data_IF_878037463830
#
_entry.id   IF_878037463830
#
_cell.length_a   1.000
_cell.length_b   1.000
_cell.length_c   1.000
_cell.angle_alpha   90.00
_cell.angle_beta   90.00
_cell.angle_gamma   90.00
#
_symmetry.space_group_name_H-M   'P 1'
#
loop_
_entity.id
_entity.type
_entity.pdbx_description
1 polymer ?
#
# COMPACT_ATOMS: atom_id res chain seq x y z
N UNK A 1 -12.82 15.84 8.98
CA UNK A 1 -11.82 15.91 7.99
C UNK A 1 -11.89 17.15 8.09
N UNK A 2 -12.63 18.27 7.59
CA UNK A 2 -13.10 19.84 7.74
C UNK A 2 -12.74 20.38 8.94
N UNK A 3 -13.28 19.92 10.27
CA UNK A 3 -12.58 20.84 11.31
C UNK A 3 -11.42 20.50 11.98
N UNK A 4 -10.51 19.38 11.41
CA UNK A 4 -9.04 19.55 11.69
C UNK A 4 -8.42 19.92 10.70
N UNK A 5 -8.67 20.20 9.23
CA UNK A 5 -8.21 20.84 8.13
C UNK A 5 -8.41 22.67 8.52
N UNK A 6 -9.33 22.98 9.05
CA UNK A 6 -9.66 24.28 9.98
C UNK A 6 -8.96 24.83 10.91
N UNK A 7 -8.69 24.07 11.71
CA UNK A 7 -7.62 24.15 13.70
C UNK A 7 -6.50 24.13 13.13
N UNK A 8 -5.47 23.22 11.69
CA UNK A 8 -4.32 23.19 11.30
C UNK A 8 -4.10 24.99 10.53
N UNK A 9 -5.22 24.75 9.39
CA UNK A 9 -5.27 26.46 8.66
C UNK A 9 -4.80 27.55 9.77
N UNK A 10 -5.38 27.71 10.91
CA UNK A 10 -5.05 28.52 11.89
C UNK A 10 -3.55 28.59 12.06
N UNK A 11 -2.96 28.03 12.17
CA UNK A 11 -1.46 28.01 12.35
C UNK A 11 -0.38 28.49 11.31
N UNK A 12 -0.58 28.36 9.74
CA UNK A 12 -0.16 28.10 8.95
C UNK A 12 -0.92 29.41 7.77
N UNK A 13 -0.10 30.55 7.46
CA UNK A 13 -0.13 31.85 6.21
C UNK A 13 -0.56 31.11 5.01
N UNK A 14 -1.04 29.44 4.73
CA UNK A 14 -1.21 28.81 3.38
C UNK A 14 -2.31 27.88 3.45
N UNK A 15 -3.31 27.80 2.48
CA UNK A 15 -4.10 27.23 2.18
C UNK A 15 -3.86 25.43 2.93
N UNK A 16 -4.59 24.99 3.54
CA UNK A 16 -4.29 23.24 4.07
C UNK A 16 -5.29 22.16 3.09
N UNK A 17 -4.78 21.46 3.14
CA UNK A 17 -5.29 20.19 2.22
C UNK A 17 -4.64 19.04 2.82
N UNK A 18 -6.14 17.90 2.97
CA UNK A 18 -6.01 16.86 3.21
C UNK A 18 -6.05 16.28 1.88
N UNK A 19 -4.53 15.14 1.99
CA UNK A 19 -4.43 14.10 1.20
C UNK A 19 -5.09 12.69 1.94
N UNK A 20 -5.60 11.69 1.40
CA UNK A 20 -5.15 10.31 1.99
C UNK A 20 -3.99 9.74 1.57
N UNK A 21 -3.06 9.00 2.23
CA UNK A 21 -1.60 8.88 2.59
C UNK A 21 -1.37 7.60 1.30
N UNK A 22 -2.36 6.86 1.17
CA UNK A 22 -2.05 5.60 -0.03
C UNK A 22 -2.27 6.53 -1.27
N UNK A 23 -3.02 7.21 -1.40
CA UNK A 23 -3.57 8.46 -2.60
C UNK A 23 -2.32 9.13 -2.91
N UNK A 24 -1.46 10.04 -2.04
CA UNK A 24 -0.18 10.34 -2.57
C UNK A 24 0.75 9.51 -2.59
N UNK A 25 1.09 8.57 -1.73
CA UNK A 25 1.76 7.78 -2.14
C UNK A 25 1.77 6.99 -3.69
N UNK A 26 0.52 6.51 -4.47
CA UNK A 26 0.24 6.46 -5.77
C UNK A 26 0.32 7.61 -6.35
N UNK A 27 0.13 8.68 -6.38
CA UNK A 27 0.43 10.04 -6.93
C UNK A 27 1.82 10.66 -6.93
N UNK A 28 2.58 9.72 -6.28
CA UNK A 28 3.80 10.24 -6.25
C UNK A 28 5.04 9.07 -7.26
N UNK A 29 4.79 7.73 -7.57
CA UNK A 29 4.39 6.54 -7.89
C UNK A 29 4.16 6.81 -9.64
N UNK A 30 2.97 7.77 -9.86
CA UNK A 30 2.36 7.72 -11.15
C UNK A 30 3.37 9.04 -11.68
N UNK A 31 3.37 10.18 -10.93
CA UNK A 31 3.85 11.54 -11.97
C UNK A 31 5.11 11.11 -12.20
N UNK A 32 5.68 10.47 -11.76
CA UNK A 32 7.07 10.15 -12.08
C UNK A 32 7.17 9.29 -13.44
N UNK A 33 6.25 8.53 -13.37
CA UNK A 33 6.04 7.61 -15.01
C UNK A 33 5.41 7.88 -15.91
N UNK A 34 5.18 6.89 -16.74
CA UNK A 34 4.50 6.74 -18.34
C UNK A 34 2.94 7.37 -17.75
N UNK A 35 2.33 8.51 -17.90
CA UNK A 35 1.04 9.14 -17.66
C UNK A 35 -0.28 7.61 -18.47
N UNK A 36 0.42 6.86 -19.49
CA UNK A 36 -0.21 5.59 -19.76
C UNK A 36 -0.71 4.67 -18.49
N UNK A 37 0.30 4.48 -17.63
CA UNK A 37 0.39 3.91 -17.08
C UNK A 37 -0.57 3.47 -15.99
N UNK A 38 -1.20 2.30 -15.56
CA UNK A 38 -2.24 1.40 -14.93
C UNK A 38 -1.21 0.94 -13.37
N UNK A 39 -1.64 1.12 -12.48
CA UNK A 39 -1.42 0.13 -11.44
C UNK A 39 -2.20 0.89 -9.92
N UNK A 40 -2.30 -0.76 -9.12
CA UNK A 40 -2.83 -0.08 -7.80
C UNK A 40 -1.26 -0.11 -7.06
N UNK A 41 -1.65 0.92 -6.03
CA UNK A 41 -0.43 1.31 -5.18
C UNK A 41 -1.06 0.53 -3.79
N UNK A 42 -0.50 -0.19 -3.24
CA UNK A 42 -0.76 -1.00 -2.04
C UNK A 42 0.51 -0.27 -0.86
N UNK A 43 -0.91 0.35 0.12
CA UNK A 43 0.43 1.20 1.36
C UNK A 43 0.09 0.31 2.35
N UNK A 44 1.10 -0.93 2.59
CA UNK A 44 1.69 -1.74 3.83
C UNK A 44 2.07 -0.86 4.74
N UNK A 45 1.47 -0.49 5.40
CA UNK A 45 2.37 1.12 6.75
C UNK A 45 1.15 -0.04 8.11
N UNK A 46 0.90 0.71 8.86
CA UNK A 46 0.27 0.48 10.43
C UNK A 46 -1.07 0.16 10.23
N UNK A 47 -1.85 0.50 8.73
CA UNK A 47 -2.68 -0.20 8.04
C UNK A 47 -2.76 -0.09 7.07
N UNK A 48 -3.42 -1.01 6.77
CA UNK A 48 -3.22 -1.27 5.00
C UNK A 48 -4.78 -0.33 4.56
N UNK A 49 -3.49 0.90 3.72
CA UNK A 49 -4.52 1.48 2.70
C UNK A 49 -3.81 0.84 0.88
N UNK A 50 -4.93 1.65 0.04
CA UNK A 50 -4.57 0.98 -1.31
C UNK A 50 -5.25 2.43 -2.40
N UNK A 51 -4.67 2.53 -3.48
CA UNK A 51 -5.52 3.30 -4.22
C UNK A 51 -5.26 2.87 -5.81
N UNK A 52 -5.72 3.30 -6.83
CA UNK A 52 -5.71 3.03 -8.22
C UNK A 52 -5.44 4.10 -8.98
N UNK A 53 -4.26 4.13 -9.72
CA UNK A 53 -4.03 4.92 -10.74
C UNK A 53 -4.53 4.58 -11.81
N UNK A 54 -4.85 5.08 -12.93
CA UNK A 54 -5.38 4.57 -14.09
C UNK A 54 -5.09 6.43 -15.47
N UNK A 55 -3.29 6.11 -15.47
CA UNK A 55 -3.94 6.56 -16.89
C UNK A 55 -3.78 8.43 -16.32
N UNK A 56 -2.86 8.04 -15.37
CA UNK A 56 -2.76 9.66 -15.10
C UNK A 56 -3.97 10.19 -14.15
N UNK A 57 -4.72 9.84 -13.42
CA UNK A 57 -5.51 9.59 -12.41
C UNK A 57 -5.87 8.75 -11.39
N UNK A 58 -6.18 9.42 -10.17
CA UNK A 58 -6.43 8.46 -9.21
C UNK A 58 -7.93 8.42 -8.63
N UNK A 59 -8.32 7.56 -9.24
CA UNK A 59 -9.63 6.76 -8.99
C UNK A 59 -10.34 6.81 -7.23
N UNK A 60 -11.04 7.89 -7.46
CA UNK A 60 -12.01 8.44 -6.04
C UNK A 60 -13.23 6.99 -5.89
N UNK A 61 -13.68 6.60 -6.79
CA UNK A 61 -15.15 5.95 -6.83
C UNK A 61 -16.15 6.89 -6.12
N UNK A 62 -17.20 6.64 -6.32
CA UNK A 62 -18.79 7.19 -5.80
C UNK A 62 -18.68 8.01 -4.55
N UNK A 63 -18.28 7.59 -3.37
CA UNK A 63 -18.21 7.99 -2.36
C UNK A 63 -16.80 8.13 -1.67
N UNK A 64 -15.73 8.63 -2.40
CA UNK A 64 -14.09 8.48 -2.56
C UNK A 64 -13.96 6.83 -1.22
N UNK A 65 -13.98 6.13 -2.03
CA UNK A 65 -13.73 4.80 -1.20
C UNK A 65 -12.95 3.96 -2.08
N UNK A 66 -12.71 4.35 -3.33
CA UNK A 66 -11.76 3.84 -4.53
C UNK A 66 -10.30 3.24 -3.24
N UNK A 67 -10.20 1.78 -3.41
CA UNK A 67 -9.13 1.68 -2.81
C UNK A 67 -8.43 1.27 -1.20
N UNK A 68 -9.71 1.03 -1.11
CA UNK A 68 -10.13 0.70 0.27
C UNK A 68 -9.90 -0.59 0.66
N UNK A 69 -8.67 -1.56 -0.09
CA UNK A 69 -8.13 -2.73 -0.20
C UNK A 69 -7.84 -3.76 1.49
N UNK A 70 -7.61 -2.48 2.42
CA UNK A 70 -7.07 -3.15 3.80
C UNK A 70 -8.60 -3.78 4.19
N UNK A 71 -9.88 -3.03 3.93
CA UNK A 71 -10.97 -3.66 4.59
C UNK A 71 -11.54 -4.48 3.34
N UNK A 72 -10.66 -5.28 2.45
CA UNK A 72 -11.49 -6.51 1.73
C UNK A 72 -11.17 -7.84 2.51
N UNK A 73 -11.94 -8.40 2.40
CA UNK A 73 -12.18 -9.80 2.97
C UNK A 73 -10.99 -11.00 3.00
N UNK A 74 -10.04 -11.23 3.46
CA UNK A 74 -9.20 -12.65 3.21
C UNK A 74 -9.39 -13.63 3.39
N UNK A 75 -10.14 -13.77 4.66
CA UNK A 75 -10.38 -14.83 5.58
C UNK A 75 -11.44 -14.93 5.93
N UNK A 76 -12.59 -15.26 5.76
CA UNK A 76 -14.28 -15.21 6.05
C UNK A 76 -14.25 -15.63 7.48
N UNK A 77 -14.79 -15.41 8.22
CA UNK A 77 -14.82 -15.14 10.09
C UNK A 77 -13.43 -14.87 10.49
N UNK A 78 -12.35 -14.50 9.90
CA UNK A 78 -11.36 -14.43 10.66
C UNK A 78 -10.89 -13.42 12.13
N UNK A 79 -9.75 -13.40 11.91
CA UNK A 79 -9.10 -12.06 13.19
C UNK A 79 -10.28 -11.02 13.05
N UNK A 80 -10.43 -10.18 14.44
CA UNK A 80 -11.02 -9.19 14.21
C UNK A 80 -10.24 -8.00 13.68
N UNK A 81 -11.29 -6.86 13.10
CA UNK A 81 -10.43 -6.07 12.72
C UNK A 81 -10.57 -4.70 13.14
N UNK A 82 -10.34 -3.35 13.69
CA UNK A 82 -10.40 -2.25 14.17
C UNK A 82 -12.15 -1.54 13.28
N UNK A 83 -11.77 -1.83 12.22
CA UNK A 83 -13.52 -1.29 11.40
C UNK A 83 -14.80 -2.57 12.08
N UNK A 84 -14.62 -3.23 13.35
CA UNK A 84 -15.60 -3.97 13.63
C UNK A 84 -15.91 -5.63 12.91
N UNK A 85 -15.13 -5.67 11.65
CA UNK A 85 -15.51 -6.70 10.68
C UNK A 85 -14.49 -7.93 11.55
N UNK A 86 -14.49 -8.66 10.54
CA UNK A 86 -13.75 -9.69 10.96
C UNK A 86 -12.86 -10.11 9.41
N UNK A 87 -11.71 -10.93 9.55
CA UNK A 87 -11.26 -11.69 8.42
C UNK A 87 -10.75 -10.14 7.17
N UNK A 88 -10.27 -9.18 7.91
CA UNK A 88 -10.17 -7.69 6.76
C UNK A 88 -8.35 -8.05 6.36
N UNK A 89 -7.88 -7.39 4.98
CA UNK A 89 -6.39 -8.08 4.98
C UNK A 89 -5.74 -7.05 5.53
N UNK A 90 -6.17 -5.92 6.30
CA UNK A 90 -5.40 -5.64 7.43
C UNK A 90 -5.14 -5.78 8.39
N UNK A 91 -5.99 -7.07 9.12
CA UNK A 91 -5.78 -7.47 10.00
C UNK A 91 -4.29 -8.64 10.23
N UNK A 92 -4.11 -8.91 8.47
CA UNK A 92 -2.94 -10.32 8.42
C UNK A 92 -1.54 -9.46 7.31
N UNK A 93 -1.80 -8.35 6.73
CA UNK A 93 -0.95 -7.50 5.94
C UNK A 93 -0.67 -6.17 6.54
N UNK A 94 -0.33 -5.93 7.39
CA UNK A 94 -0.28 -4.21 7.67
C UNK A 94 1.37 -4.49 8.29
N UNK A 95 1.79 -3.41 8.45
CA UNK A 95 3.13 -3.11 8.68
C UNK A 95 3.33 -3.49 10.71
N UNK A 96 2.06 -3.70 11.33
CA UNK A 96 2.30 -3.51 12.24
C UNK A 96 2.04 -5.50 12.61
N UNK A 97 1.66 -6.26 12.22
CA UNK A 97 1.94 -7.53 12.21
C UNK A 97 3.21 -8.46 12.58
N UNK A 98 4.11 -7.51 11.49
CA UNK A 98 5.33 -7.92 11.98
C UNK A 98 6.19 -7.27 12.98
N UNK A 99 6.21 -5.77 13.06
CA UNK A 99 6.96 -4.90 13.85
C UNK A 99 6.34 -5.54 15.16
N UNK A 100 4.97 -5.91 16.06
CA UNK A 100 4.64 -6.66 16.95
C UNK A 100 5.22 -7.71 17.30
N UNK A 101 6.28 -8.31 16.53
CA UNK A 101 6.76 -9.82 16.69
C UNK A 101 8.03 -9.37 16.74
N UNK A 102 8.82 -8.42 16.77
CA UNK A 102 10.20 -7.72 16.95
C UNK A 102 9.97 -6.68 17.89
N UNK A 103 9.20 -6.73 18.93
CA UNK A 103 9.22 -5.41 20.10
C UNK A 103 8.81 -3.91 19.45
N UNK A 104 7.74 -3.96 18.70
CA UNK A 104 7.56 -2.68 17.82
C UNK A 104 8.32 -2.17 16.76
N UNK A 105 9.35 -2.62 16.05
CA UNK A 105 10.32 -2.13 15.27
C UNK A 105 10.08 -2.82 14.12
N UNK A 106 9.43 -2.01 13.08
CA UNK A 106 9.55 -3.32 11.46
C UNK A 106 11.31 -3.21 11.20
N UNK A 107 11.99 -2.77 11.46
CA UNK A 107 13.35 -2.70 10.90
C UNK A 107 14.11 -3.91 11.81
N UNK A 108 13.69 -4.05 13.27
CA UNK A 108 14.25 -5.52 14.00
C UNK A 108 13.46 -6.71 13.05
N UNK A 109 12.48 -6.78 12.63
CA UNK A 109 11.74 -7.69 12.18
C UNK A 109 12.66 -8.00 10.53
N UNK A 110 12.85 -7.42 10.13
CA UNK A 110 13.62 -7.63 8.81
C UNK A 110 15.34 -7.76 9.33
N UNK A 111 15.63 -7.48 10.03
CA UNK A 111 17.26 -7.52 10.45
C UNK A 111 17.15 -8.87 11.04
N UNK A 112 16.28 -9.39 12.00
CA UNK A 112 16.07 -10.63 12.34
C UNK A 112 15.62 -11.78 11.76
N UNK A 113 14.66 -11.22 10.02
CA UNK A 113 15.02 -12.22 9.10
C UNK A 113 15.86 -12.26 8.00
N UNK A 114 16.45 -11.49 7.67
CA UNK A 114 17.63 -11.83 7.68
C UNK A 114 18.79 -12.41 8.06
N UNK A 115 18.85 -12.60 9.19
CA UNK A 115 19.75 -13.32 10.09
C UNK A 115 19.03 -14.82 10.14
N UNK A 116 18.27 -14.97 9.64
CA UNK A 116 17.68 -16.56 9.79
C UNK A 116 16.93 -17.09 10.58
N UNK A 117 16.51 -16.05 11.27
CA UNK A 117 15.37 -16.51 12.19
C UNK A 117 14.50 -16.74 12.27
N UNK A 118 13.77 -18.38 12.85
CA UNK A 118 12.91 -19.47 11.98
C UNK A 118 11.81 -18.80 12.41
N UNK A 119 11.33 -17.75 13.52
CA UNK A 119 9.95 -17.37 14.10
C UNK A 119 9.67 -16.14 13.05
N UNK A 120 10.29 -15.66 12.86
CA UNK A 120 10.69 -14.50 11.88
C UNK A 120 10.09 -15.21 10.55
N UNK A 121 10.52 -16.09 10.06
CA UNK A 121 10.66 -16.58 8.62
C UNK A 121 9.18 -17.16 8.07
N UNK A 122 8.83 -18.14 9.14
CA UNK A 122 7.62 -18.58 9.80
C UNK A 122 6.44 -17.64 9.57
N UNK A 123 6.44 -16.80 10.16
CA UNK A 123 5.58 -15.42 10.11
C UNK A 123 5.84 -14.45 8.81
N UNK A 124 6.97 -14.18 8.20
CA UNK A 124 7.13 -13.99 7.09
C UNK A 124 5.98 -14.87 5.87
N UNK A 125 6.44 -16.26 5.58
CA UNK A 125 5.67 -16.89 4.60
C UNK A 125 4.47 -17.02 4.84
N UNK A 126 3.80 -16.59 6.31
CA UNK A 126 2.29 -16.15 6.28
C UNK A 126 1.89 -15.28 5.74
N UNK A 127 2.57 -14.24 6.17
CA UNK A 127 2.57 -13.20 5.88
C UNK A 127 2.32 -12.93 4.25
N UNK A 128 3.41 -13.14 2.89
CA UNK A 128 3.54 -13.12 1.69
C UNK A 128 2.29 -14.00 1.38
N UNK A 129 2.07 -15.02 2.28
CA UNK A 129 0.85 -15.64 1.53
C UNK A 129 -0.58 -15.24 1.38
N UNK A 130 -0.88 -14.76 2.60
CA UNK A 130 -1.74 -13.68 2.69
C UNK A 130 -1.72 -12.01 1.74
N UNK A 131 -0.68 -11.87 1.76
CA UNK A 131 -0.33 -10.44 0.21
C UNK A 131 -0.82 -11.04 -0.97
N UNK A 132 0.02 -12.18 -1.04
CA UNK A 132 -0.49 -12.70 -2.50
C UNK A 132 -1.65 -13.38 -2.52
N UNK A 133 -2.57 -13.58 -2.16
CA UNK A 133 -4.24 -13.73 -2.09
C UNK A 133 -5.05 -12.46 -2.56
N UNK A 134 -4.29 -11.36 -1.93
CA UNK A 134 -5.16 -9.95 -1.96
C UNK A 134 -4.29 -9.50 -3.24
N UNK A 135 -3.19 -9.24 -3.50
CA UNK A 135 -2.33 -8.80 -4.38
C UNK A 135 -3.35 -9.23 -5.75
N UNK A 136 -3.32 -10.55 -6.12
CA UNK A 136 -4.22 -11.66 -6.71
C UNK A 136 -5.61 -10.95 -6.80
N UNK A 137 -6.31 -11.15 -6.37
CA UNK A 137 -7.17 -10.44 -6.47
C UNK A 137 -7.96 -9.15 -6.70
N UNK A 138 -6.46 -8.36 -6.50
CA UNK A 138 -6.55 -7.11 -7.11
C UNK A 138 -6.22 -6.77 -8.74
N UNK A 139 -5.40 -7.75 -8.97
CA UNK A 139 -4.83 -8.08 -10.06
C UNK A 139 -6.10 -8.93 -11.20
N UNK A 140 -6.91 -9.93 -10.55
CA UNK A 140 -8.09 -10.30 -11.34
C UNK A 140 -8.78 -9.22 -11.67
N UNK A 141 -8.89 -8.28 -10.43
CA UNK A 141 -10.55 -7.24 -10.70
C UNK A 141 -10.21 -6.37 -11.97
N UNK A 142 -8.67 -5.37 -11.33
CA UNK A 142 -8.50 -4.22 -12.25
C UNK A 142 -7.01 -4.76 -13.75
N UNK A 143 -6.60 -5.70 -13.55
CA UNK A 143 -5.67 -6.02 -14.70
C UNK A 143 -4.86 -4.83 -14.71
N UNK A 144 -4.10 -4.64 -13.85
CA UNK A 144 -3.23 -3.97 -13.53
C UNK A 144 -1.75 -4.25 -12.73
N UNK A 145 -0.64 -3.24 -13.02
CA UNK A 145 0.46 -3.69 -12.04
C UNK A 145 0.26 -3.87 -10.62
N UNK A 146 0.31 -4.29 -9.37
CA UNK A 146 1.10 -3.66 -8.49
C UNK A 146 1.49 -3.51 -8.03
N UNK A 147 2.13 -2.57 -7.13
CA UNK A 147 3.40 -1.75 -6.46
C UNK A 147 2.90 -1.75 -5.29
N UNK A 148 4.11 -2.35 -4.58
CA UNK A 148 3.76 -2.58 -2.70
C UNK A 148 4.53 -1.46 -2.21
N UNK A 149 3.80 -0.70 -1.11
CA UNK A 149 4.42 0.33 -0.50
C UNK A 149 4.33 0.26 1.12
N UNK A 150 4.33 2.04 1.34
CA UNK A 150 4.40 1.74 2.56
C UNK A 150 5.42 1.43 3.85
N UNK A 151 5.05 1.51 5.13
CA UNK A 151 6.27 0.74 5.35
C UNK A 151 6.95 -0.35 5.37
N UNK A 152 6.26 -1.21 5.02
CA UNK A 152 6.54 -2.73 4.60
C UNK A 152 7.41 -2.65 3.11
N UNK A 153 6.75 -1.85 2.27
CA UNK A 153 6.99 -1.56 0.68
C UNK A 153 8.48 -1.73 0.94
N UNK A 154 8.95 -0.92 1.56
CA UNK A 154 10.31 -0.03 1.84
C UNK A 154 11.62 -1.46 1.89
N UNK A 155 11.45 -2.57 2.48
CA UNK A 155 12.15 -3.68 3.00
C UNK A 155 12.46 -4.50 2.56
N UNK A 156 11.01 -4.53 1.34
CA UNK A 156 10.74 -6.17 0.35
C UNK A 156 11.37 -6.73 -1.27
N UNK A 157 12.47 -5.53 -1.18
CA UNK A 157 13.15 -5.39 -2.49
C UNK A 157 13.82 -6.89 -2.31
N UNK A 158 14.66 -7.25 -0.98
CA UNK A 158 15.68 -8.74 -0.85
C UNK A 158 14.42 -9.89 -1.05
N UNK A 159 13.21 -9.18 -1.04
CA UNK A 159 12.33 -10.60 -0.96
C UNK A 159 10.92 -10.41 -2.09
N UNK A 160 11.43 -9.73 -2.76
CA UNK A 160 10.20 -8.82 -3.84
C UNK A 160 10.46 -10.21 -5.42
N UNK A 161 11.17 -11.20 -5.30
CA UNK A 161 11.27 -12.75 -6.37
C UNK A 161 9.95 -13.56 -5.98
N UNK A 162 10.39 -13.39 -4.09
CA UNK A 162 9.77 -14.44 -3.37
C UNK A 162 7.82 -14.36 -3.10
N UNK A 163 8.06 -12.70 -2.95
CA UNK A 163 6.65 -12.66 -3.52
C UNK A 163 5.75 -12.85 -4.65
N UNK A 164 6.51 -12.32 -5.77
CA UNK A 164 5.95 -12.35 -7.67
C UNK A 164 6.25 -14.30 -7.64
N UNK A 165 6.92 -14.90 -6.70
CA UNK A 165 6.36 -16.60 -6.88
C UNK A 165 5.33 -16.53 -6.12
N UNK A 166 5.29 -16.51 -4.90
CA UNK A 166 3.74 -17.01 -4.40
C UNK A 166 2.75 -16.35 -4.77
N UNK A 167 2.62 -14.80 -5.93
CA UNK A 167 1.27 -14.72 -6.18
C UNK A 167 1.24 -15.30 -7.32
N UNK A 168 2.33 -15.47 -8.70
CA UNK A 168 1.92 -16.52 -9.48
C UNK A 168 1.50 -17.89 -9.24
N UNK A 169 2.12 -18.67 -7.75
CA UNK A 169 1.36 -19.77 -7.84
C UNK A 169 -0.44 -19.84 -7.84
N UNK A 170 -0.88 -18.54 -7.56
CA UNK A 170 -2.40 -18.14 -7.35
C UNK A 170 -3.14 -17.45 -8.78
N UNK A 171 -2.38 -17.12 -9.77
CA UNK A 171 -2.79 -16.64 -10.69
C UNK A 171 -3.43 -17.58 -11.72
N UNK A 172 -4.54 -17.35 -12.80
CA UNK A 172 -4.74 -18.32 -14.02
C UNK A 172 -3.88 -17.90 -14.86
N UNK A 173 -3.98 -17.10 -15.16
CA UNK A 173 -3.59 -15.98 -16.49
C UNK A 173 -2.26 -15.50 -17.00
N UNK A 174 -1.21 -15.34 -15.70
CA UNK A 174 0.45 -14.87 -15.69
C UNK A 174 0.82 -16.12 -14.78
N UNK A 175 1.99 -15.94 -16.22
CA UNK A 175 2.69 -17.40 -15.74
C UNK A 175 3.74 -16.95 -14.36
N UNK A 176 4.23 -15.95 -14.74
CA UNK A 176 4.97 -14.84 -13.61
C UNK A 176 4.42 -13.99 -12.81
N UNK A 177 5.06 -13.81 -11.76
CA UNK A 177 4.26 -12.47 -10.82
C UNK A 177 4.58 -11.10 -11.00
N UNK A 178 5.24 -11.28 -12.34
CA UNK A 178 6.32 -9.72 -12.65
C UNK A 178 4.93 -8.09 -13.07
N UNK A 179 3.86 -8.24 -12.37
CA UNK A 179 2.77 -7.38 -12.43
C UNK A 179 3.03 -6.80 -11.26
N UNK A 180 3.92 -7.31 -10.23
CA UNK A 180 4.56 -7.39 -8.91
C UNK A 180 5.67 -6.45 -8.62
N UNK A 181 5.34 -4.96 -8.04
CA UNK A 181 6.74 -4.12 -7.95
C UNK A 181 6.58 -3.81 -6.64
N UNK A 182 8.22 -3.27 -6.51
CA UNK A 182 8.44 -2.46 -5.16
C UNK A 182 8.06 -1.12 -5.35
N UNK A 183 7.98 -0.19 -4.35
CA UNK A 183 7.89 1.31 -4.65
C UNK A 183 9.52 2.11 -4.47
N UNK A 184 9.43 2.96 -5.28
CA UNK A 184 10.35 3.58 -5.59
C UNK A 184 10.91 4.79 -4.67
N UNK A 185 9.76 5.63 -3.93
CA UNK A 185 9.76 6.36 -3.23
C UNK A 185 9.79 5.99 -1.79
N UNK A 186 9.76 4.95 -1.37
CA UNK A 186 9.57 4.22 0.00
C UNK A 186 9.05 4.79 1.37
N UNK A 187 9.48 5.16 1.85
CA UNK A 187 8.55 5.79 3.10
C UNK A 187 8.49 7.42 3.07
N UNK A 188 9.05 7.78 1.86
CA UNK A 188 8.71 9.45 1.21
C UNK A 188 7.58 9.45 0.36
N UNK A 189 7.29 8.34 0.17
CA UNK A 189 6.34 8.27 -1.00
C UNK A 189 5.29 8.94 -0.99
N UNK A 190 4.32 9.09 0.31
CA UNK A 190 3.29 10.08 0.79
C UNK A 190 3.34 11.79 0.95
N UNK A 191 4.31 11.79 1.40
CA UNK A 191 5.01 13.13 1.61
C UNK A 191 4.93 14.00 -0.28
N UNK A 192 5.85 13.01 -0.53
CA UNK A 192 6.25 13.37 -1.99
C UNK A 192 5.19 13.60 -2.88
N UNK A 193 4.26 12.72 -2.71
CA UNK A 193 2.44 12.33 -3.56
C UNK A 193 2.40 13.95 -3.13
N UNK A 194 1.55 14.43 -2.32
CA UNK A 194 0.60 15.59 -1.83
C UNK A 194 1.54 16.65 -1.87
N UNK A 195 2.82 16.63 -2.16
CA UNK A 195 3.62 18.49 -2.59
C UNK A 195 3.44 18.60 -4.22
N UNK A 196 3.15 16.83 -4.69
CA UNK A 196 3.22 16.68 -5.74
C UNK A 196 1.86 17.16 -6.46
N UNK A 197 1.18 16.93 -6.24
CA UNK A 197 -0.52 16.71 -6.20
C UNK A 197 -0.77 18.68 -5.84
N UNK A 198 -0.54 19.46 -5.04
CA UNK A 198 -0.29 20.97 -5.49
C UNK A 198 0.09 21.48 -6.08
N UNK A 199 1.34 20.89 -6.35
CA UNK A 199 1.98 21.61 -7.15
C UNK A 199 1.45 21.68 -8.85
N UNK A 200 1.34 20.51 -8.60
CA UNK A 200 0.16 20.04 -10.46
C UNK A 200 -0.69 20.91 -10.14
N UNK A 201 -2.06 21.04 -9.50
CA UNK A 201 -2.70 22.03 -9.26
C UNK A 201 -2.34 23.71 -9.32
N UNK A 202 -0.83 24.07 -8.94
CA UNK A 202 -0.67 25.08 -9.06
C UNK A 202 -0.28 25.53 -10.63
N UNK A 203 0.01 25.21 -11.29
CA UNK A 203 0.43 24.78 -12.94
C UNK A 203 -0.55 24.91 -13.29
N UNK A 204 -1.50 24.34 -13.53
CA UNK A 204 -2.39 24.11 -13.92
C UNK A 204 -3.46 25.59 -14.32
N UNK A 205 -3.08 26.15 -12.70
CA UNK A 205 -4.02 27.46 -12.76
C UNK A 205 -3.65 29.16 -13.27
N UNK A 206 -2.04 28.92 -13.99
CA UNK A 206 -1.19 29.70 -14.63
C UNK A 206 -1.46 29.52 -15.79
#
# INVERSE_FOLDING_TARGET
>A
KALLCESISRFFAYPCYFINDANAGAYAEGVGSDKSRRFFYLSLSNTVGGAYFNSGVLEQGTNFRCGEAGHMTLVPDGAQCYCGKKGCMDVYCSAKKLSDAAGGRLEDFFEALSAGNEDHRKLWERYISYLAAAVNNIHMILDCDVILGGYVGSHIGPYLSEIQKKVAERNTFAESGSFVGACSYKIGAAALGAALEIIEKFIEQV
#
